data_IF_703496893111
#
_entry.id   IF_703496893111
#
_cell.length_a   1.000
_cell.length_b   1.000
_cell.length_c   1.000
_cell.angle_alpha   90.00
_cell.angle_beta   90.00
_cell.angle_gamma   90.00
#
_symmetry.space_group_name_H-M   'P 1'
#
loop_
_entity.id
_entity.type
_entity.pdbx_description
1 polymer ?
#
# COMPACT_ATOMS: atom_id res chain seq x y z
N UNK A 1 -13.35 15.24 9.19
CA UNK A 1 -12.86 16.72 8.91
C UNK A 1 -10.94 16.41 9.63
N UNK A 2 -10.29 16.69 8.02
CA UNK A 2 -8.96 16.53 8.50
C UNK A 2 -8.21 17.49 8.80
N UNK A 3 -7.32 17.98 10.05
CA UNK A 3 -6.56 19.08 9.99
C UNK A 3 -4.87 19.35 9.76
N UNK A 4 -4.18 20.37 9.41
CA UNK A 4 -3.26 19.85 9.63
C UNK A 4 -2.79 20.87 10.45
N UNK A 5 -1.86 20.99 11.15
CA UNK A 5 -1.17 21.68 11.93
C UNK A 5 0.15 22.43 11.87
N UNK A 6 0.45 23.56 11.79
CA UNK A 6 1.77 24.11 11.06
C UNK A 6 2.22 24.94 12.83
N UNK A 7 3.33 24.27 13.48
CA UNK A 7 3.78 24.61 14.78
C UNK A 7 4.46 25.85 14.49
N UNK A 8 5.08 26.26 13.53
CA UNK A 8 6.07 27.44 13.57
C UNK A 8 5.66 28.71 13.45
N UNK A 9 3.79 28.65 13.26
CA UNK A 9 2.36 29.68 13.18
C UNK A 9 1.88 29.02 14.34
N UNK A 10 1.40 28.58 14.88
CA UNK A 10 0.57 27.96 16.27
C UNK A 10 -0.83 28.44 15.35
N UNK A 11 -1.11 28.09 13.88
CA UNK A 11 -2.04 27.69 12.91
C UNK A 11 -2.76 26.63 12.78
N UNK A 12 -3.73 26.21 12.71
CA UNK A 12 -4.32 25.20 12.03
C UNK A 12 -5.06 24.99 10.89
N UNK A 13 -4.90 24.81 9.94
CA UNK A 13 -5.74 24.94 8.21
C UNK A 13 -6.97 23.61 8.59
N UNK A 14 -7.94 23.04 7.26
CA UNK A 14 -8.14 22.71 6.42
C UNK A 14 -7.22 21.66 5.87
N UNK A 15 -7.04 20.03 6.07
CA UNK A 15 -6.44 19.47 4.69
C UNK A 15 -7.07 19.78 3.34
N UNK A 16 -8.00 20.48 2.93
CA UNK A 16 -8.86 20.28 1.86
C UNK A 16 -8.71 21.96 1.22
N UNK A 17 -8.36 22.82 2.18
CA UNK A 17 -7.99 24.22 2.39
C UNK A 17 -6.40 24.46 1.51
N UNK A 18 -5.53 23.20 1.87
CA UNK A 18 -4.24 23.77 1.26
C UNK A 18 -3.81 24.00 -0.31
N UNK A 19 -5.14 23.72 -1.16
CA UNK A 19 -5.39 23.77 -1.89
C UNK A 19 -5.51 25.23 -2.48
N UNK A 20 -5.48 26.02 -1.53
CA UNK A 20 -5.37 27.56 -1.90
C UNK A 20 -4.14 27.96 -1.33
N UNK A 21 -3.18 27.70 -0.79
CA UNK A 21 -2.00 27.67 0.14
C UNK A 21 -0.99 26.64 -0.78
N UNK A 22 -0.19 27.03 -2.12
CA UNK A 22 0.67 26.29 -3.25
C UNK A 22 1.78 26.23 -1.95
N UNK A 23 2.19 27.04 -1.66
CA UNK A 23 3.25 26.59 -0.70
C UNK A 23 3.67 25.64 0.28
N UNK A 24 2.75 26.00 0.98
CA UNK A 24 2.29 24.58 2.25
C UNK A 24 1.81 23.02 1.56
N UNK A 25 0.93 22.72 0.54
CA UNK A 25 0.52 22.41 -0.52
C UNK A 25 1.67 21.38 -0.83
N UNK A 26 3.17 22.16 -1.12
CA UNK A 26 4.24 21.77 -2.05
C UNK A 26 5.01 20.79 -0.80
N UNK A 27 5.15 21.99 0.02
CA UNK A 27 5.97 21.17 1.51
C UNK A 27 5.48 20.05 2.19
N UNK A 28 3.75 20.02 2.47
CA UNK A 28 3.39 18.51 2.85
C UNK A 28 3.84 17.35 1.19
N UNK A 29 3.50 17.67 0.28
CA UNK A 29 3.77 16.36 -0.84
C UNK A 29 5.28 16.23 -0.55
N UNK A 30 6.02 17.40 -0.67
CA UNK A 30 7.43 16.38 -0.18
C UNK A 30 7.71 15.64 1.19
N UNK A 31 6.95 15.96 1.78
CA UNK A 31 7.21 15.16 3.70
C UNK A 31 6.56 13.98 3.33
N UNK A 32 5.49 13.88 2.44
CA UNK A 32 5.08 12.47 1.96
C UNK A 32 6.00 11.63 1.10
N UNK A 33 6.52 12.35 0.65
CA UNK A 33 7.66 11.49 -0.73
C UNK A 33 8.98 11.26 0.29
N UNK A 34 9.44 12.13 1.40
CA UNK A 34 10.25 11.95 2.35
C UNK A 34 9.67 10.63 3.04
N UNK A 35 8.75 10.45 3.92
CA UNK A 35 7.83 9.20 4.19
C UNK A 35 7.91 7.98 3.09
N UNK A 36 7.43 8.32 2.30
CA UNK A 36 7.81 6.88 1.68
C UNK A 36 9.27 6.63 1.18
N UNK A 37 10.34 7.39 0.91
CA UNK A 37 11.63 7.13 0.88
C UNK A 37 12.54 6.40 1.88
N UNK A 38 11.83 7.06 3.35
CA UNK A 38 12.14 6.22 4.50
C UNK A 38 11.55 5.08 4.53
N UNK A 39 10.41 4.67 4.43
CA UNK A 39 9.34 3.23 4.53
C UNK A 39 10.46 2.49 2.89
N UNK A 40 10.81 2.77 2.48
CA UNK A 40 11.46 2.02 0.52
C UNK A 40 12.45 1.05 1.74
N UNK A 41 12.19 -0.27 0.21
CA UNK A 41 13.09 -1.46 0.27
C UNK A 41 12.67 -2.52 1.81
N UNK A 42 11.57 -2.32 2.35
CA UNK A 42 11.17 -3.08 3.57
C UNK A 42 11.94 -2.56 4.46
N UNK A 43 12.06 -1.53 4.72
CA UNK A 43 12.12 -0.65 6.46
C UNK A 43 10.58 -0.94 7.43
N UNK A 44 10.75 -1.76 7.76
CA UNK A 44 9.28 -2.08 8.51
C UNK A 44 9.25 -1.68 10.01
N UNK A 45 10.42 -1.01 10.35
CA UNK A 45 10.44 -0.45 11.70
C UNK A 45 10.11 0.91 11.19
N UNK A 46 10.51 1.58 10.30
CA UNK A 46 9.80 2.75 9.85
C UNK A 46 8.58 2.63 9.83
N UNK A 47 8.39 2.14 8.88
CA UNK A 47 6.81 1.94 8.20
C UNK A 47 5.85 1.67 9.76
N UNK A 48 5.82 1.26 10.71
CA UNK A 48 5.52 1.34 11.84
C UNK A 48 5.65 2.50 12.56
N UNK A 49 6.78 2.78 12.64
CA UNK A 49 7.15 4.51 13.04
C UNK A 49 5.78 5.00 12.30
N UNK A 50 5.98 5.16 11.29
CA UNK A 50 4.78 6.12 9.95
C UNK A 50 3.53 6.40 10.27
N UNK A 51 2.76 4.89 10.48
CA UNK A 51 1.67 4.55 10.89
C UNK A 51 0.93 5.44 12.57
N UNK A 52 1.92 5.84 12.98
CA UNK A 52 1.84 6.61 14.12
C UNK A 52 1.77 8.07 13.86
N UNK A 53 2.35 8.65 12.82
CA UNK A 53 2.34 9.84 12.24
C UNK A 53 1.38 10.22 11.07
N UNK A 54 0.81 9.61 10.20
CA UNK A 54 -0.27 8.90 9.79
C UNK A 54 -0.93 8.09 9.85
N UNK A 55 -2.33 8.05 10.68
CA UNK A 55 -3.12 7.11 11.23
C UNK A 55 -4.06 6.73 9.84
N UNK A 56 -4.99 5.56 10.30
CA UNK A 56 -5.27 5.07 8.75
C UNK A 56 -6.86 5.41 8.45
N UNK A 57 -7.51 5.92 9.44
CA UNK A 57 -8.37 6.98 9.26
C UNK A 57 -7.78 8.10 8.24
N UNK A 58 -6.81 8.81 8.22
CA UNK A 58 -6.24 9.70 7.30
C UNK A 58 -6.05 9.43 5.76
N UNK A 59 -5.71 8.36 6.14
CA UNK A 59 -5.37 7.77 4.52
C UNK A 59 -6.47 7.14 3.63
N UNK A 60 -7.26 6.53 4.45
CA UNK A 60 -8.94 6.40 4.39
C UNK A 60 -9.74 7.36 3.64
N UNK A 61 -9.51 8.79 4.32
CA UNK A 61 -10.54 9.84 4.40
C UNK A 61 -9.70 11.02 3.35
N UNK A 62 -8.54 10.95 3.11
CA UNK A 62 -7.64 11.42 1.60
C UNK A 62 -7.90 10.42 0.43
N UNK A 63 -8.19 9.05 0.03
CA UNK A 63 -8.21 8.19 -0.53
C UNK A 63 -9.45 8.49 -1.24
N UNK A 64 -10.54 8.60 -0.33
CA UNK A 64 -12.17 8.56 -0.71
C UNK A 64 -12.83 10.37 -1.04
N UNK A 65 -12.09 11.27 -0.71
CA UNK A 65 -12.32 12.82 -0.83
C UNK A 65 -12.36 12.80 -1.84
N UNK A 66 -13.11 13.02 -2.45
CA UNK A 66 -13.22 13.76 -4.61
C UNK A 66 -12.73 15.44 -4.07
N UNK A 67 -12.52 16.08 -3.19
CA UNK A 67 -12.09 17.33 -3.41
C UNK A 67 -10.30 17.57 -3.30
N UNK A 68 -9.69 16.48 -2.65
CA UNK A 68 -8.47 17.15 -2.47
C UNK A 68 -7.55 17.38 -3.19
N UNK A 69 -6.72 18.07 -2.96
CA UNK A 69 -5.56 18.25 -4.13
C UNK A 69 -4.73 17.36 -4.55
N UNK A 70 -4.92 17.25 -6.14
CA UNK A 70 -3.82 15.77 -6.72
C UNK A 70 -2.95 15.56 -6.56
N UNK A 71 -1.91 16.46 -5.96
CA UNK A 71 -0.25 16.41 -5.39
C UNK A 71 -0.74 15.45 -4.43
N UNK A 72 -1.41 16.26 -3.70
CA UNK A 72 -1.77 15.02 -2.10
C UNK A 72 -2.54 13.98 -1.93
N UNK A 73 -3.03 13.89 -2.79
CA UNK A 73 -3.89 12.81 -2.78
C UNK A 73 -3.05 11.68 -3.69
N UNK A 74 -1.72 11.84 -4.61
CA UNK A 74 -0.81 11.06 -5.03
C UNK A 74 -0.31 10.84 -4.10
N UNK A 75 0.52 11.85 -3.25
CA UNK A 75 1.77 11.40 -1.59
C UNK A 75 0.48 10.59 -0.85
N UNK A 76 -0.73 10.47 -0.82
CA UNK A 76 -1.32 9.58 0.18
C UNK A 76 -1.33 8.15 -0.44
N UNK A 77 -1.68 7.78 -1.35
CA UNK A 77 -1.41 6.75 -2.24
C UNK A 77 -0.28 6.20 -2.88
N UNK A 78 0.89 6.91 -2.55
CA UNK A 78 2.03 6.58 -2.79
C UNK A 78 2.90 6.00 -0.78
N UNK A 79 2.41 6.86 -0.25
CA UNK A 79 2.66 6.15 1.34
C UNK A 79 1.81 5.09 1.78
N UNK A 80 0.72 4.71 1.09
CA UNK A 80 0.13 3.78 1.46
C UNK A 80 0.86 2.21 0.93
N UNK A 81 0.85 2.71 -0.69
CA UNK A 81 1.75 1.81 -1.20
C UNK A 81 3.07 1.17 -0.67
N UNK A 82 3.62 2.28 -0.14
CA UNK A 82 5.12 1.87 0.31
C UNK A 82 5.16 1.57 1.56
N UNK A 83 4.07 1.99 2.44
CA UNK A 83 4.45 1.51 4.07
C UNK A 83 3.42 -0.33 3.85
N UNK A 84 1.95 -0.35 3.17
CA UNK A 84 1.27 -1.75 3.24
C UNK A 84 1.43 -2.48 1.93
N UNK A 85 2.14 -2.59 0.64
CA UNK A 85 1.89 -3.11 -0.46
C UNK A 85 3.45 -3.18 -0.97
N UNK A 86 4.25 -2.63 -0.76
CA UNK A 86 5.32 -2.87 -1.89
C UNK A 86 6.50 -3.80 -1.17
N UNK A 87 6.48 -3.89 -0.20
CA UNK A 87 7.08 -5.23 0.57
C UNK A 87 6.57 -6.70 0.45
N UNK A 88 5.39 -6.80 0.14
CA UNK A 88 4.55 -8.02 -0.26
C UNK A 88 4.64 -8.23 -1.44
N UNK A 89 4.41 -6.97 -2.73
CA UNK A 89 4.26 -7.07 -3.86
C UNK A 89 5.81 -7.41 -4.41
N UNK A 90 6.71 -6.76 -3.47
CA UNK A 90 8.15 -6.75 -4.02
C UNK A 90 8.75 -8.50 -3.92
N UNK A 91 8.42 -9.11 -2.91
CA UNK A 91 8.10 -10.82 -2.49
C UNK A 91 7.72 -11.56 -3.30
N UNK A 92 6.40 -10.90 -3.74
CA UNK A 92 5.10 -11.56 -4.89
C UNK A 92 5.88 -11.41 -6.14
N UNK A 93 6.75 -10.66 -6.74
CA UNK A 93 7.46 -10.35 -7.93
C UNK A 93 8.23 -10.71 -8.13
N UNK A 94 9.49 -11.12 -7.19
CA UNK A 94 10.73 -11.94 -6.82
C UNK A 94 10.52 -13.15 -7.22
N UNK A 95 9.16 -13.83 -7.07
CA UNK A 95 8.79 -15.34 -6.56
C UNK A 95 8.09 -15.35 -8.28
N UNK A 96 8.00 -14.68 -9.00
CA UNK A 96 6.59 -14.51 -9.77
C UNK A 96 7.10 -15.93 -11.18
N UNK A 97 8.10 -15.48 -10.94
CA UNK A 97 9.09 -17.07 -12.21
C UNK A 97 9.45 -18.10 -11.57
N UNK A 98 9.48 -18.61 -10.30
CA UNK A 98 9.40 -19.70 -9.79
C UNK A 98 8.07 -20.07 -9.73
N UNK A 99 8.25 -21.40 -10.24
CA UNK A 99 7.18 -22.56 -10.94
C UNK A 99 7.11 -23.56 -9.54
N UNK A 100 7.03 -23.74 -8.46
CA UNK A 100 7.20 -24.73 -7.05
C UNK A 100 5.45 -25.21 -7.03
N UNK A 101 5.20 -26.26 -7.24
CA UNK A 101 4.54 -26.81 -7.31
C UNK A 101 4.25 -28.61 -6.20
N UNK A 102 3.52 -28.70 -5.42
CA UNK A 102 3.79 -29.47 -4.03
C UNK A 102 2.80 -30.21 -4.27
N UNK A 103 2.97 -31.74 -4.13
CA UNK A 103 2.41 -33.03 -4.60
C UNK A 103 1.54 -33.25 -3.75
N UNK A 104 0.52 -32.89 -3.96
CA UNK A 104 -1.20 -32.79 -3.16
C UNK A 104 -1.84 -34.14 -3.38
N UNK A 105 -3.19 -34.75 -2.85
CA UNK A 105 -3.97 -35.51 -3.41
C UNK A 105 -4.76 -34.68 -4.58
N UNK A 106 -5.13 -33.64 -4.70
CA UNK A 106 -5.69 -32.51 -5.26
C UNK A 106 -5.06 -32.93 -6.71
N UNK A 107 -3.58 -32.69 -7.04
CA UNK A 107 -3.33 -33.06 -8.26
C UNK A 107 -2.63 -34.19 -8.55
N UNK A 108 -3.33 -35.63 -8.16
CA UNK A 108 -3.29 -36.62 -8.31
C UNK A 108 -3.33 -37.63 -9.35
N UNK A 109 -4.65 -37.14 -9.67
CA UNK A 109 -5.14 -37.17 -10.92
C UNK A 109 -5.33 -35.94 -11.98
N UNK A 110 -5.05 -35.18 -11.83
CA UNK A 110 -5.00 -33.80 -12.57
C UNK A 110 -4.12 -34.08 -13.89
N UNK A 111 -3.87 -34.43 -15.11
CA UNK A 111 -3.04 -34.19 -16.36
C UNK A 111 -2.79 -33.07 -16.77
N UNK A 112 -3.57 -32.37 -16.91
CA UNK A 112 -3.42 -30.27 -16.88
C UNK A 112 -4.02 -29.80 -15.60
N UNK A 113 -3.89 -28.67 -15.03
CA UNK A 113 -3.78 -27.86 -14.52
C UNK A 113 -4.69 -26.93 -14.76
N UNK A 114 -5.47 -27.31 -16.12
CA UNK A 114 -5.87 -26.10 -16.80
C UNK A 114 -6.96 -26.76 -17.87
N UNK A 115 -7.04 -27.90 -17.39
CA UNK A 115 -8.85 -28.75 -18.41
C UNK A 115 -9.80 -28.35 -17.71
N UNK A 116 -10.03 -28.11 -16.17
CA UNK A 116 -11.12 -27.67 -16.12
C UNK A 116 -11.92 -25.91 -16.53
N UNK A 117 -10.88 -25.29 -17.15
CA UNK A 117 -10.53 -23.97 -17.08
C UNK A 117 -10.94 -23.38 -18.92
N UNK A 118 -11.42 -24.22 -19.58
CA UNK A 118 -11.42 -24.21 -20.76
C UNK A 118 -12.66 -22.81 -21.80
N UNK A 119 -12.57 -21.62 -21.21
CA UNK A 119 -13.20 -20.97 -21.06
C UNK A 119 -12.66 -19.68 -22.25
N UNK A 120 -11.87 -19.94 -22.38
CA UNK A 120 -10.58 -19.04 -23.11
C UNK A 120 -10.10 -17.76 -22.35
N UNK A 121 -10.12 -17.85 -21.53
CA UNK A 121 -9.60 -16.46 -20.61
C UNK A 121 -8.59 -16.71 -19.74
N UNK A 122 -7.80 -15.92 -19.26
CA UNK A 122 -6.75 -15.92 -18.60
C UNK A 122 -6.91 -16.40 -17.68
N UNK A 123 -6.34 -17.65 -16.87
CA UNK A 123 -7.02 -18.03 -15.66
C UNK A 123 -6.40 -17.06 -14.56
N UNK A 124 -7.35 -16.01 -14.08
CA UNK A 124 -6.64 -15.08 -13.02
C UNK A 124 -7.73 -15.39 -11.76
N UNK A 125 -9.01 -16.28 -11.83
CA UNK A 125 -9.60 -16.25 -10.91
C UNK A 125 -9.69 -17.99 -10.30
N UNK A 126 -8.79 -18.87 -10.99
CA UNK A 126 -8.41 -20.04 -10.51
C UNK A 126 -7.94 -20.45 -9.59
N UNK A 127 -7.83 -22.11 -8.85
CA UNK A 127 -6.91 -22.03 -7.64
C UNK A 127 -5.57 -22.17 -8.08
N UNK A 128 -4.64 -21.00 -6.89
CA UNK A 128 -3.21 -21.48 -7.76
C UNK A 128 -3.05 -22.57 -6.30
N UNK A 129 -2.76 -23.76 -7.73
CA UNK A 129 -1.39 -24.60 -6.74
C UNK A 129 -0.33 -24.64 -6.86
N UNK A 130 0.52 -23.48 -6.78
CA UNK A 130 1.99 -23.24 -6.76
C UNK A 130 2.26 -22.83 -5.17
N UNK A 131 3.42 -22.61 -4.85
CA UNK A 131 3.90 -22.07 -3.42
C UNK A 131 3.38 -20.86 -3.57
N UNK A 132 3.32 -19.68 -2.74
CA UNK A 132 3.67 -18.41 -3.41
C UNK A 132 3.57 -17.80 -1.67
N UNK A 133 4.75 -16.97 -1.51
CA UNK A 133 4.96 -15.96 -0.40
C UNK A 133 3.55 -15.69 0.37
N UNK A 134 3.46 -15.93 1.41
CA UNK A 134 2.42 -15.69 2.06
C UNK A 134 2.09 -13.98 2.60
N UNK A 135 1.22 -13.23 2.45
CA UNK A 135 0.89 -12.11 3.75
C UNK A 135 1.28 -12.34 5.43
N UNK A 136 2.08 -11.13 5.78
CA UNK A 136 1.92 -11.61 7.53
C UNK A 136 2.27 -9.85 7.76
N UNK A 137 1.40 -9.99 8.54
CA UNK A 137 0.98 -8.73 8.96
C UNK A 137 1.45 -8.41 10.49
N UNK A 138 1.27 -7.35 11.08
CA UNK A 138 1.52 -7.16 12.57
C UNK A 138 1.14 -5.77 12.75
N UNK A 139 0.41 -5.65 14.53
CA UNK A 139 -0.05 -4.58 14.62
C UNK A 139 0.47 -3.61 15.16
N UNK A 140 0.58 -2.46 15.07
CA UNK A 140 0.86 -1.18 15.82
C UNK A 140 0.86 -1.08 16.78
N UNK A 141 1.95 -1.58 17.87
CA UNK A 141 2.04 -1.44 19.28
C UNK A 141 1.31 0.16 19.18
N UNK A 142 0.82 0.49 20.79
CA UNK A 142 0.72 1.64 20.92
C UNK A 142 1.97 1.75 22.33
N UNK A 143 2.28 3.05 22.67
CA UNK A 143 3.14 3.01 23.77
C UNK A 143 2.88 2.73 24.77
#
# INVERSE_FOLDING_TARGET
>A
MMSVFVPERDESYDAMELIEQPLYLRFHEQTLRLYCSLAAQGNQKVAHILCRHVDEQQLLYMLSCENSAGPLRNGFYDLLIAIHLDTHATAMEGTSREYVVPLTKALHNKKNILDELDDGYPVILGPCFGLKPQVAYSDVKDK
#
